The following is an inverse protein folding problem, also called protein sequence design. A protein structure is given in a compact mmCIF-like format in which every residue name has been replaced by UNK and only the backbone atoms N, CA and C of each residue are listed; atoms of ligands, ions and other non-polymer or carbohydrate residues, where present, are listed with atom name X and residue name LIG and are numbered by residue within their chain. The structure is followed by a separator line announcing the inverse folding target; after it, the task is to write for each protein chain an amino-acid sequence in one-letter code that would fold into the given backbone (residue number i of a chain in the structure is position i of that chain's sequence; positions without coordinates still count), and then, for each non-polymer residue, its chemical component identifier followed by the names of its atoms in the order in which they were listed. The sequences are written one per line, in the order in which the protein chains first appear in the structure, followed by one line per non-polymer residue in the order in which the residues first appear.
data_IF_337673196916
#
_entry.id   IF_337673196916
#
_cell.length_a   1.000
_cell.length_b   1.000
_cell.length_c   1.000
_cell.angle_alpha   90.00
_cell.angle_beta   90.00
_cell.angle_gamma   90.00
#
_symmetry.space_group_name_H-M   'P 1'
#
loop_
_entity.id
_entity.type
_entity.pdbx_description
1 polymer ?
#
# COMPACT_ATOMS: atom_id res chain seq x y z
N UNK A 1 6.89 -11.70 34.12
CA UNK A 1 7.17 -12.09 33.03
C UNK A 1 7.67 -12.99 32.83
N UNK A 2 7.02 -14.28 31.95
CA UNK A 2 7.55 -15.99 31.59
C UNK A 2 8.50 -15.65 30.39
N UNK A 3 9.31 -16.64 30.19
CA UNK A 3 10.09 -17.07 29.65
C UNK A 3 9.14 -16.89 28.29
N UNK A 4 8.02 -17.61 28.30
CA UNK A 4 7.45 -17.82 27.23
C UNK A 4 6.60 -16.42 26.61
N UNK A 5 6.52 -15.95 27.58
CA UNK A 5 5.89 -14.19 27.53
C UNK A 5 6.70 -13.58 26.20
N UNK A 6 8.19 -13.65 27.05
CA UNK A 6 8.88 -12.46 26.33
C UNK A 6 9.66 -13.48 24.76
N UNK A 7 9.94 -14.61 24.82
CA UNK A 7 9.87 -15.39 23.54
C UNK A 7 8.50 -14.79 22.83
N UNK A 8 7.33 -14.64 22.74
CA UNK A 8 6.13 -14.48 22.45
C UNK A 8 6.14 -13.21 21.51
N UNK A 9 6.43 -12.11 22.51
CA UNK A 9 6.61 -10.86 22.29
C UNK A 9 7.75 -10.34 21.00
N UNK A 10 8.63 -10.61 21.07
CA UNK A 10 10.31 -11.17 20.24
C UNK A 10 9.37 -11.81 19.02
N UNK A 11 8.75 -13.09 19.18
CA UNK A 11 8.36 -13.01 17.53
C UNK A 11 7.39 -12.85 17.22
N UNK A 12 6.22 -12.31 18.01
CA UNK A 12 5.07 -10.98 17.18
C UNK A 12 6.66 -10.22 16.67
N UNK A 13 7.13 -9.43 17.42
CA UNK A 13 7.87 -7.92 16.65
C UNK A 13 8.76 -8.68 15.53
N UNK A 14 9.05 -9.69 15.62
CA UNK A 14 9.77 -9.86 14.41
C UNK A 14 9.31 -10.03 13.03
N UNK A 15 7.74 -10.26 13.26
CA UNK A 15 7.12 -10.98 12.10
C UNK A 15 6.64 -9.35 11.76
N UNK A 16 5.88 -8.46 13.03
CA UNK A 16 5.77 -6.99 12.42
C UNK A 16 6.94 -6.03 11.50
N UNK A 17 8.01 -6.23 12.00
CA UNK A 17 9.04 -5.75 11.41
C UNK A 17 9.27 -6.44 9.94
N UNK A 18 8.75 -7.63 9.55
CA UNK A 18 8.80 -8.38 8.36
C UNK A 18 7.90 -8.16 7.74
N UNK A 19 6.72 -7.54 7.96
CA UNK A 19 5.28 -7.27 7.30
C UNK A 19 5.66 -5.65 6.78
N UNK A 20 6.45 -5.03 7.86
CA UNK A 20 6.27 -4.01 7.45
C UNK A 20 7.90 -3.30 6.23
N UNK A 21 8.52 -4.86 6.88
CA UNK A 21 9.51 -4.23 5.47
C UNK A 21 9.21 -4.70 4.00
N UNK A 22 8.53 -5.80 3.90
CA UNK A 22 8.23 -6.51 2.71
C UNK A 22 7.35 -5.87 1.73
N UNK A 23 6.40 -4.94 3.07
CA UNK A 23 5.38 -3.98 2.72
C UNK A 23 5.82 -2.95 2.30
N UNK A 24 6.35 -2.35 2.25
CA UNK A 24 7.72 -1.47 1.91
C UNK A 24 8.19 -1.20 0.69
N UNK A 25 8.55 -2.08 0.37
CA UNK A 25 9.64 -2.82 -0.80
C UNK A 25 8.51 -3.22 -1.80
N UNK A 26 7.34 -4.07 -1.61
CA UNK A 26 6.14 -3.64 -2.44
C UNK A 26 5.82 -2.40 -3.14
N UNK A 27 5.33 -1.70 -2.01
CA UNK A 27 5.09 -0.41 -2.22
C UNK A 27 6.00 0.41 -3.61
N UNK A 28 7.14 0.81 -2.41
CA UNK A 28 8.00 1.31 -3.44
C UNK A 28 7.85 0.76 -5.07
N UNK A 29 8.55 -0.69 -5.08
CA UNK A 29 8.46 -1.20 -6.14
C UNK A 29 7.04 -0.82 -7.07
N UNK A 30 6.02 -0.52 -6.77
CA UNK A 30 4.26 -0.06 -7.34
C UNK A 30 4.80 0.95 -7.51
N UNK A 31 5.05 2.00 -6.81
CA UNK A 31 5.35 3.48 -7.29
C UNK A 31 6.46 3.93 -7.78
N UNK A 32 7.12 3.30 -7.94
CA UNK A 32 8.21 3.39 -9.10
C UNK A 32 8.15 2.64 -10.44
N UNK A 33 7.16 2.25 -10.60
CA UNK A 33 6.88 1.82 -11.91
C UNK A 33 5.51 2.83 -12.22
N UNK A 34 4.83 2.89 -11.32
CA UNK A 34 3.18 3.42 -11.78
C UNK A 34 3.49 4.84 -12.62
N UNK A 35 2.91 5.09 -13.61
CA UNK A 35 2.94 5.96 -14.06
C UNK A 35 1.48 6.81 -14.35
N UNK A 36 0.48 6.30 -13.88
CA UNK A 36 -0.94 6.37 -13.84
C UNK A 36 -1.81 5.79 -12.62
N UNK A 37 -3.01 6.44 -12.17
CA UNK A 37 -3.57 5.88 -11.30
C UNK A 37 -4.38 4.45 -11.40
N UNK A 38 -4.45 4.15 -12.51
CA UNK A 38 -4.89 2.74 -13.41
C UNK A 38 -3.77 2.13 -13.05
N UNK A 39 -2.52 2.32 -12.88
CA UNK A 39 -1.45 1.09 -12.98
C UNK A 39 -1.49 0.88 -11.13
N UNK A 40 -1.54 1.82 -10.43
CA UNK A 40 -1.70 1.85 -8.83
C UNK A 40 -3.05 0.87 -8.95
N UNK A 41 -4.35 1.56 -9.77
CA UNK A 41 -5.43 0.25 -9.41
C UNK A 41 -5.02 -1.06 -9.80
N UNK A 42 -4.06 -1.45 -10.99
CA UNK A 42 -3.79 -2.75 -11.35
C UNK A 42 -2.82 -3.67 -10.48
N UNK A 43 -1.99 -3.16 -9.80
CA UNK A 43 -1.62 -3.39 -8.80
C UNK A 43 -1.80 -4.10 -7.39
N UNK A 44 -3.00 -2.98 -6.92
CA UNK A 44 -3.91 -3.33 -6.26
C UNK A 44 -4.92 -4.18 -6.43
N UNK A 45 -4.97 -4.56 -7.43
CA UNK A 45 -5.87 -5.81 -8.17
C UNK A 45 -5.38 -7.06 -8.19
N UNK A 46 -3.96 -6.91 -8.41
CA UNK A 46 -2.66 -7.96 -8.90
C UNK A 46 -2.38 -8.59 -7.34
N UNK A 47 -2.03 -8.11 -6.83
CA UNK A 47 -1.16 -8.90 -5.57
C UNK A 47 -2.59 -8.90 -4.48
N UNK A 48 -3.89 -8.17 -4.13
CA UNK A 48 -4.88 -8.50 -3.58
C UNK A 48 -5.47 -9.80 -4.19
N UNK A 49 -5.04 -10.64 -5.23
CA UNK A 49 -5.22 -11.62 -4.94
C UNK A 49 -4.73 -12.61 -3.69
N UNK A 50 -6.06 -14.08 -3.00
CA UNK A 50 -5.50 -14.56 -2.34
C UNK A 50 -4.23 -15.44 -2.98
N UNK A 51 -3.17 -15.44 -2.51
CA UNK A 51 -1.90 -16.25 -3.00
C UNK A 51 -2.59 -18.08 -2.80
N UNK A 52 -2.65 -18.67 -3.82
CA UNK A 52 -3.25 -20.01 -4.10
C UNK A 52 -2.10 -20.92 -3.75
N UNK A 53 -1.12 -21.12 -3.76
CA UNK A 53 -0.25 -21.80 -3.26
C UNK A 53 0.18 -21.29 -1.55
N UNK A 54 1.05 -22.35 -1.20
CA UNK A 54 1.82 -22.33 0.05
C UNK A 54 0.92 -22.86 1.34
N UNK A 55 1.37 -22.39 2.71
CA UNK A 55 1.10 -22.68 3.84
C UNK A 55 -0.09 -21.92 4.32
N UNK A 56 -1.03 -22.23 5.15
CA UNK A 56 -1.55 -20.99 6.09
C UNK A 56 -1.00 -19.97 6.88
N UNK A 57 0.28 -20.08 7.39
CA UNK A 57 0.78 -18.92 7.73
C UNK A 57 1.22 -17.87 6.12
N UNK A 58 2.06 -18.25 5.45
CA UNK A 58 2.24 -17.93 4.03
C UNK A 58 1.07 -17.14 3.68
N UNK A 59 0.31 -17.59 3.68
CA UNK A 59 -1.27 -16.84 3.08
C UNK A 59 -1.57 -15.64 3.94
N UNK A 60 -1.54 -15.72 5.15
CA UNK A 60 -1.71 -15.00 6.54
C UNK A 60 -0.96 -13.79 6.50
N UNK A 61 1.07 -13.86 6.36
CA UNK A 61 1.63 -13.15 6.02
C UNK A 61 1.28 -12.35 4.78
N UNK A 62 1.53 -12.73 3.45
CA UNK A 62 1.00 -12.77 2.28
C UNK A 62 0.05 -11.13 2.58
N UNK A 63 -1.55 -11.53 3.01
CA UNK A 63 -2.69 -10.67 3.67
C UNK A 63 -2.21 -9.72 4.17
N UNK A 64 -1.45 -9.93 5.43
CA UNK A 64 -0.65 -8.72 6.11
C UNK A 64 0.04 -7.68 5.78
N UNK A 65 0.92 -8.11 4.60
CA UNK A 65 2.02 -7.26 3.93
C UNK A 65 0.87 -6.46 2.91
N UNK A 66 0.05 -7.44 2.13
CA UNK A 66 -0.73 -6.18 1.14
C UNK A 66 -1.75 -5.61 2.12
N UNK A 67 -2.09 -5.75 3.16
CA UNK A 67 -3.08 -5.09 3.75
C UNK A 67 -2.54 -3.55 3.61
N UNK A 68 -1.48 -3.81 4.53
CA UNK A 68 -0.63 -2.39 4.86
C UNK A 68 -0.04 -1.76 3.56
N UNK A 69 0.75 -2.21 2.37
CA UNK A 69 0.84 -1.84 1.55
C UNK A 69 -0.44 -1.03 0.45
N UNK A 70 -1.10 -1.93 0.51
CA UNK A 70 -2.55 -1.31 0.23
C UNK A 70 -3.06 0.20 0.74
N UNK A 71 -3.07 0.04 1.68
CA UNK A 71 -3.73 1.41 2.33
C UNK A 71 -2.47 2.39 2.17
N UNK A 72 -1.32 2.45 2.42
CA UNK A 72 -0.84 3.20 1.89
C UNK A 72 -0.98 3.73 0.43
N UNK A 73 -0.82 2.65 -0.95
CA UNK A 73 -1.42 3.04 -2.05
C UNK A 73 -2.43 3.83 -2.38
N UNK A 74 -3.59 3.44 -1.50
CA UNK A 74 -5.11 4.17 -1.27
C UNK A 74 -5.14 5.54 -0.73
N UNK A 75 -4.09 5.48 0.19
CA UNK A 75 -3.95 6.72 1.05
C UNK A 75 -3.22 8.16 -0.09
N UNK A 76 -2.15 7.68 -0.89
CA UNK A 76 -1.65 8.31 -2.20
C UNK A 76 -2.30 8.88 -2.89
N UNK A 77 -3.89 8.18 -3.78
CA UNK A 77 -4.30 8.19 -4.88
C UNK A 77 -5.75 8.95 -4.18
N UNK A 78 -6.07 8.99 -2.85
CA UNK A 78 -6.68 10.14 -2.39
C UNK A 78 -6.38 11.38 -2.37
N UNK A 79 -4.89 11.51 -2.25
CA UNK A 79 -3.94 12.56 -2.09
C UNK A 79 -3.89 13.31 -3.64
N UNK A 80 -3.50 12.52 -4.25
CA UNK A 80 -3.89 13.00 -5.87
C UNK A 80 -4.95 13.24 -6.42
N UNK A 81 -6.05 12.78 -6.22
CA UNK A 81 -7.96 13.03 -6.31
C UNK A 81 -7.81 14.13 -6.20
N UNK A 82 -7.45 14.62 -4.52
CA UNK A 82 -7.83 15.80 -4.17
C UNK A 82 -7.09 16.98 -4.41
N UNK A 83 -5.89 16.92 -4.66
CA UNK A 83 -5.10 17.46 -5.62
C UNK A 83 -5.58 17.99 -7.16
N UNK A 84 -5.58 16.83 -7.94
CA UNK A 84 -6.69 17.32 -9.13
C UNK A 84 -7.82 18.28 -8.96
N UNK A 85 -8.82 17.70 -8.17
CA UNK A 85 -9.99 18.69 -7.79
C UNK A 85 -9.41 19.86 -7.40
N UNK A 86 -8.17 19.98 -6.43
CA UNK A 86 -8.29 21.42 -6.25
C UNK A 86 -8.17 22.51 -7.46
N UNK A 87 -6.98 21.80 -8.37
CA UNK A 87 -6.41 22.42 -9.46
C UNK A 87 -7.45 22.81 -10.58
N UNK A 88 -8.88 21.74 -10.54
CA UNK A 88 -9.71 21.83 -11.39
C UNK A 88 -10.52 23.26 -10.81
N UNK A 89 -10.86 23.30 -9.73
CA UNK A 89 -11.40 24.10 -8.79
C UNK A 89 -10.80 25.92 -9.09
N UNK A 90 -9.74 25.59 -9.20
CA UNK A 90 -8.56 27.15 -9.00
C UNK A 90 -9.21 28.03 -9.87
N UNK A 91 -9.42 28.92 -9.68
CA UNK A 91 -9.96 30.09 -11.22
C UNK A 91 -8.73 30.93 -11.74
N UNK A 92 -8.09 29.95 -12.54
CA UNK A 92 -6.85 30.95 -12.95
C UNK A 92 -6.76 30.31 -14.23
N UNK A 93 -7.31 30.87 -15.54
CA UNK A 93 -7.19 30.45 -16.96
C UNK A 93 -7.96 30.88 -18.15
N UNK A 94 -9.43 31.80 -18.24
CA UNK A 94 -10.39 32.00 -18.39
C UNK A 94 -9.26 33.49 -19.29
N UNK A 95 -8.20 33.28 -19.37
CA UNK A 95 -7.59 34.64 -20.87
C UNK A 95 -8.42 33.95 -21.91
N UNK A 96 -10.02 34.76 -22.14
CA UNK A 96 -10.35 35.12 -23.32
C UNK A 96 -10.44 36.56 -23.65
N UNK A 97 -9.00 37.04 -23.95
CA UNK A 97 -9.43 37.17 -25.48
C UNK A 97 -11.23 37.99 -25.70
N UNK A 98 -11.37 38.83 -25.22
CA UNK A 98 -11.38 40.18 -25.91
C UNK A 98 -11.71 41.25 -24.99
#
# INVERSE_FOLDING_TARGET
MTIEQQTNKEMVQAIEQYVEQESEKWVQHVLSNAKTVDDLMTALWEHGKVKKDGTEVERMLHRLIYERGASRIKALMTEIETLALKRALSPKGDSAIR
#
